data_IF_743121502636
#
_entry.id   IF_743121502636
#
_cell.length_a   1.000
_cell.length_b   1.000
_cell.length_c   1.000
_cell.angle_alpha   90.00
_cell.angle_beta   90.00
_cell.angle_gamma   90.00
#
_symmetry.space_group_name_H-M   'P 1'
#
loop_
_entity.id
_entity.type
_entity.pdbx_description
1 polymer ?
#
# COMPACT_ATOMS: atom_id res chain seq x y z
N UNK A 1 -9.40 -11.01 5.78
CA UNK A 1 -8.22 -10.52 4.60
C UNK A 1 -8.56 -10.02 3.56
N UNK A 2 -8.08 -8.58 3.37
CA UNK A 2 -8.82 -7.63 2.58
C UNK A 2 -7.40 -6.91 1.37
N UNK A 3 -6.77 -7.67 1.74
CA UNK A 3 -5.48 -7.56 1.05
C UNK A 3 -4.44 -8.28 0.66
N UNK A 4 -4.46 -8.84 -0.70
CA UNK A 4 -2.83 -9.49 -1.06
C UNK A 4 -1.52 -9.20 -0.91
N UNK A 5 -0.98 -9.38 -1.25
CA UNK A 5 0.49 -8.92 -1.14
C UNK A 5 -0.07 -6.97 -1.97
N UNK A 6 0.76 -6.51 -0.77
CA UNK A 6 0.61 -5.07 -2.14
C UNK A 6 2.04 -4.26 -2.01
N UNK A 7 2.94 -4.31 -1.17
CA UNK A 7 4.76 -4.35 -1.36
C UNK A 7 5.13 -5.22 -1.37
N UNK A 8 6.37 -5.45 -1.90
CA UNK A 8 7.07 -6.71 -1.95
C UNK A 8 8.54 -6.43 -2.44
N UNK A 9 9.43 -6.93 -1.59
CA UNK A 9 11.11 -6.79 -2.13
C UNK A 9 11.29 -8.00 -3.56
N UNK A 10 11.48 -6.99 -4.25
CA UNK A 10 11.97 -7.96 -5.37
C UNK A 10 13.43 -7.97 -5.89
N UNK A 11 14.39 -9.19 -5.71
CA UNK A 11 15.32 -9.48 -6.11
C UNK A 11 16.42 -8.34 -6.81
N UNK A 12 16.26 -7.93 -7.04
CA UNK A 12 17.22 -6.45 -7.76
C UNK A 12 16.77 -5.24 -6.57
N UNK A 13 15.64 -5.26 -5.84
CA UNK A 13 15.61 -3.65 -4.67
C UNK A 13 15.64 -4.32 -3.31
N UNK A 14 16.41 -5.40 -3.47
CA UNK A 14 16.16 -6.34 -1.47
C UNK A 14 16.48 -5.43 -0.49
N UNK A 15 15.60 -4.65 0.26
CA UNK A 15 16.57 -3.78 1.70
C UNK A 15 16.14 -4.71 2.65
N UNK A 16 16.59 -5.64 3.61
CA UNK A 16 16.25 -6.23 4.66
C UNK A 16 15.68 -5.20 5.69
N UNK A 17 14.40 -5.34 6.34
CA UNK A 17 13.54 -4.75 6.88
C UNK A 17 12.76 -3.87 6.66
N UNK A 18 12.52 -3.93 5.16
CA UNK A 18 11.42 -2.98 4.93
C UNK A 18 10.76 -3.89 4.41
N UNK A 19 9.43 -3.15 4.12
CA UNK A 19 8.36 -4.32 3.07
C UNK A 19 8.33 -4.17 1.27
N UNK A 20 9.25 -3.44 1.05
CA UNK A 20 9.89 -3.71 -0.23
C UNK A 20 8.80 -2.11 -1.13
N UNK A 21 8.56 -2.64 -2.58
CA UNK A 21 8.01 -1.54 -3.41
C UNK A 21 6.70 -1.86 -3.54
N UNK A 22 5.46 -0.77 -3.72
CA UNK A 22 4.34 -1.20 -4.22
C UNK A 22 4.07 -2.42 -5.55
N UNK A 23 3.28 -3.23 -5.43
CA UNK A 23 2.72 -3.18 -7.11
C UNK A 23 2.36 -2.66 -7.54
N UNK A 24 2.51 -3.24 -8.97
CA UNK A 24 2.25 -2.09 -10.59
C UNK A 24 0.69 -1.58 -10.49
N UNK A 25 -0.25 -2.50 -9.62
CA UNK A 25 -1.59 -2.04 -10.17
C UNK A 25 -1.99 -1.54 -8.70
N UNK A 26 -1.39 -1.31 -7.52
CA UNK A 26 -1.99 -0.49 -6.26
C UNK A 26 -1.19 0.65 -6.17
N UNK A 27 -1.65 1.87 -5.85
CA UNK A 27 -0.72 3.01 -5.75
C UNK A 27 -0.63 2.87 -3.78
N UNK A 28 0.51 3.16 -3.24
CA UNK A 28 0.44 3.15 -1.58
C UNK A 28 0.60 4.31 -1.37
N UNK A 29 0.28 5.06 -0.62
CA UNK A 29 0.47 6.22 0.32
C UNK A 29 0.48 6.34 1.94
N UNK A 30 1.01 7.40 2.37
CA UNK A 30 1.32 7.31 3.97
C UNK A 30 0.24 8.62 4.36
N UNK A 31 -0.49 8.65 5.07
CA UNK A 31 -1.53 9.61 5.34
C UNK A 31 -1.40 9.67 6.86
N UNK A 32 -2.26 11.77 7.47
CA UNK A 32 -2.13 11.87 8.66
C UNK A 32 -3.29 11.27 9.44
N UNK A 33 -3.67 11.80 10.41
CA UNK A 33 -4.88 11.51 10.90
C UNK A 33 -6.11 12.73 10.59
N UNK A 34 -5.67 13.74 9.68
CA UNK A 34 -6.77 14.27 8.59
C UNK A 34 -7.13 13.43 7.40
N UNK A 35 -6.73 12.42 7.06
CA UNK A 35 -6.92 11.32 6.32
C UNK A 35 -6.08 12.57 4.72
N UNK A 36 -4.28 12.87 4.82
CA UNK A 36 -4.07 13.53 3.63
C UNK A 36 -2.78 13.00 3.48
N UNK A 37 -2.17 12.87 3.00
CA UNK A 37 -0.75 12.62 2.31
C UNK A 37 0.47 13.40 2.71
N UNK A 38 1.14 12.66 4.30
CA UNK A 38 2.55 13.24 4.27
C UNK A 38 3.55 13.18 3.34
N UNK A 39 4.71 14.30 3.43
CA UNK A 39 6.06 13.87 2.77
C UNK A 39 6.88 12.45 2.94
N UNK A 40 8.10 12.32 2.20
CA UNK A 40 8.75 11.11 2.63
C UNK A 40 8.98 11.18 3.81
N UNK A 41 9.30 9.98 4.56
CA UNK A 41 10.14 9.96 6.21
C UNK A 41 9.44 10.44 7.30
N UNK A 42 8.19 10.51 7.12
CA UNK A 42 7.21 11.25 8.03
C UNK A 42 6.26 9.83 8.27
N UNK A 43 5.93 9.11 9.67
CA UNK A 43 4.82 8.22 9.64
C UNK A 43 3.59 8.91 9.68
N UNK A 44 2.95 7.73 9.10
CA UNK A 44 1.31 7.74 9.39
C UNK A 44 1.03 6.43 8.71
N UNK A 45 -0.84 6.53 8.64
CA UNK A 45 -1.52 5.37 8.33
C UNK A 45 -1.11 4.94 6.45
N UNK A 46 -0.84 4.00 6.62
CA UNK A 46 -0.76 3.26 5.00
C UNK A 46 -2.09 3.39 4.41
N UNK A 47 -1.92 4.11 3.13
CA UNK A 47 -3.72 4.02 2.15
C UNK A 47 -3.17 3.45 1.18
N UNK A 48 -3.56 2.40 0.46
CA UNK A 48 -3.63 1.46 -0.65
C UNK A 48 -4.80 1.52 -1.29
N UNK A 49 -4.92 2.08 -2.38
CA UNK A 49 -5.76 2.59 -3.63
C UNK A 49 -5.62 1.98 -4.94
N UNK A 50 -6.25 0.87 -5.48
CA UNK A 50 -6.43 0.36 -7.00
C UNK A 50 -6.36 1.35 -7.90
N UNK A 51 -5.29 1.19 -9.30
CA UNK A 51 -5.22 1.68 -10.18
C UNK A 51 -6.20 1.44 -11.04
N UNK A 52 -7.20 0.49 -11.08
CA UNK A 52 -7.81 -0.34 -11.53
C UNK A 52 -9.13 -0.57 -10.98
N UNK A 53 -10.23 -0.38 -11.34
CA UNK A 53 -12.20 -0.56 -10.62
C UNK A 53 -12.00 -2.15 -10.72
N UNK A 54 -12.30 -2.56 -9.29
CA UNK A 54 -12.88 -3.91 -8.82
C UNK A 54 -12.00 -5.40 -8.81
N UNK A 55 -10.43 -4.66 -8.55
CA UNK A 55 -9.04 -6.14 -8.60
C UNK A 55 -8.83 -5.97 -7.36
N UNK A 56 -9.17 -5.15 -6.62
CA UNK A 56 -9.01 -5.22 -4.61
C UNK A 56 -10.71 -6.11 -4.29
N UNK A 57 -9.87 -5.88 -3.00
CA UNK A 57 -11.28 -6.44 -1.93
C UNK A 57 -12.59 -5.90 -2.28
N UNK A 58 -13.63 -6.39 -2.49
CA UNK A 58 -15.29 -6.14 -2.74
C UNK A 58 -15.92 -5.21 -1.35
N UNK A 59 -15.11 -5.38 -0.27
CA UNK A 59 -16.08 -5.37 0.94
C UNK A 59 -16.39 -6.53 1.50
N UNK A 60 -16.49 -6.09 3.13
CA UNK A 60 -16.58 -7.53 3.67
C UNK A 60 -18.26 -8.09 3.88
N UNK A 61 -18.36 -9.54 4.19
CA UNK A 61 -19.87 -9.78 4.23
C UNK A 61 -20.20 -9.96 5.49
N UNK A 62 -21.33 -9.29 5.71
CA UNK A 62 -22.33 -9.34 7.14
C UNK A 62 -22.38 -11.01 7.71
#
# INVERSE_FOLDING_TARGET
TEQGIITINTADHQRPGTCGLPVSYATVEVHDDEERPVPQGTPGEIVVRPEQAGILFRGYHG
#
